data_IF_498271358717
#
_entry.id   IF_498271358717
#
_cell.length_a   1.000
_cell.length_b   1.000
_cell.length_c   1.000
_cell.angle_alpha   90.00
_cell.angle_beta   90.00
_cell.angle_gamma   90.00
#
_symmetry.space_group_name_H-M   'P 1'
#
loop_
_entity.id
_entity.type
_entity.pdbx_description
1 polymer ?
#
# COMPACT_ATOMS: atom_id res chain seq x y z
N UNK A 1 14.18 -20.10 -14.64
CA UNK A 1 12.90 -19.99 -14.90
C UNK A 1 12.64 -18.44 -14.30
N UNK A 2 12.03 -17.56 -15.27
CA UNK A 2 11.81 -15.86 -14.82
C UNK A 2 10.72 -16.05 -13.99
N UNK A 3 10.50 -15.57 -12.58
CA UNK A 3 9.57 -15.55 -11.77
C UNK A 3 9.35 -13.86 -11.88
N UNK A 4 7.94 -13.70 -11.78
CA UNK A 4 7.50 -12.44 -11.67
C UNK A 4 7.07 -12.25 -10.32
N UNK A 5 7.53 -10.98 -9.96
CA UNK A 5 6.90 -10.21 -8.44
C UNK A 5 6.56 -9.22 -9.00
N UNK A 6 5.96 -8.67 -7.72
CA UNK A 6 5.26 -6.86 -7.67
C UNK A 6 6.53 -6.54 -7.14
N UNK A 7 7.16 -5.40 -8.18
CA UNK A 7 8.28 -4.76 -7.55
C UNK A 7 7.49 -3.44 -7.21
N UNK A 8 7.94 -2.66 -5.92
CA UNK A 8 7.50 -1.05 -5.61
C UNK A 8 8.31 0.13 -6.48
N UNK A 9 8.15 0.79 -7.07
CA UNK A 9 8.93 2.28 -7.95
C UNK A 9 8.27 3.37 -7.49
N UNK A 10 9.24 4.07 -7.20
CA UNK A 10 9.46 5.54 -7.05
C UNK A 10 9.09 6.70 -8.51
N UNK A 11 8.19 7.42 -8.23
CA UNK A 11 8.12 8.10 -9.11
C UNK A 11 8.78 10.00 -9.33
N UNK A 12 8.52 10.28 -9.95
CA UNK A 12 9.08 11.62 -9.46
C UNK A 12 7.67 12.29 -9.12
N UNK A 13 7.58 13.25 -8.46
CA UNK A 13 6.15 14.25 -7.69
C UNK A 13 5.24 14.08 -8.71
N UNK A 14 4.10 13.71 -8.07
CA UNK A 14 2.58 13.85 -8.86
C UNK A 14 2.68 13.05 -10.69
N UNK A 15 4.20 12.23 -10.45
CA UNK A 15 4.15 11.80 -12.10
C UNK A 15 3.34 10.00 -11.97
N UNK A 16 2.63 9.90 -10.67
CA UNK A 16 2.34 8.16 -10.82
C UNK A 16 1.33 7.57 -12.12
N UNK A 17 0.36 8.96 -12.36
CA UNK A 17 -0.54 8.73 -13.61
C UNK A 17 0.51 8.44 -14.66
N UNK A 18 1.12 9.36 -15.29
CA UNK A 18 1.82 9.22 -16.44
C UNK A 18 3.12 7.77 -16.19
N UNK A 19 3.69 7.07 -15.35
CA UNK A 19 4.35 6.21 -15.36
C UNK A 19 3.66 5.10 -15.21
N UNK A 20 2.10 4.74 -14.81
CA UNK A 20 1.13 3.80 -14.67
C UNK A 20 0.56 3.47 -15.94
N UNK A 21 0.27 4.67 -16.96
CA UNK A 21 -0.21 4.98 -18.44
C UNK A 21 0.74 4.49 -19.47
N UNK A 22 2.27 4.77 -19.23
CA UNK A 22 3.06 4.26 -20.07
C UNK A 22 3.40 2.93 -19.90
N UNK A 23 3.36 2.60 -18.48
CA UNK A 23 3.92 1.01 -18.43
C UNK A 23 2.25 -0.06 -18.86
N UNK A 24 1.22 0.49 -18.53
CA UNK A 24 -0.01 0.05 -18.89
C UNK A 24 0.34 -0.48 -20.89
N UNK A 25 0.26 0.93 -21.06
CA UNK A 25 0.60 1.38 -22.97
C UNK A 25 1.73 -0.18 -23.17
N UNK A 26 2.57 -0.22 -22.74
CA UNK A 26 4.02 -1.51 -22.86
C UNK A 26 3.33 -3.09 -22.62
N UNK A 27 2.21 -2.97 -21.71
CA UNK A 27 1.62 -4.53 -21.66
C UNK A 27 2.19 -4.68 -20.53
N UNK A 28 2.60 -3.99 -19.63
CA UNK A 28 2.83 -4.58 -17.98
C UNK A 28 1.85 -3.98 -17.12
N UNK A 29 1.58 -5.50 -16.39
CA UNK A 29 0.48 -5.18 -15.17
C UNK A 29 1.44 -4.20 -14.26
N UNK A 30 0.19 -3.58 -13.63
CA UNK A 30 0.21 -2.19 -12.89
C UNK A 30 -0.33 -1.98 -11.69
N UNK A 31 -0.22 -1.57 -11.16
CA UNK A 31 -1.09 -1.10 -9.53
C UNK A 31 -0.83 0.08 -8.99
N UNK A 32 -1.59 0.99 -9.34
CA UNK A 32 -1.54 2.37 -8.23
C UNK A 32 -2.48 2.47 -7.69
N UNK A 33 -2.11 2.15 -6.20
CA UNK A 33 -3.29 2.39 -4.81
C UNK A 33 -3.83 3.69 -4.73
N UNK A 34 -5.08 4.16 -5.21
CA UNK A 34 -5.45 5.45 -5.13
C UNK A 34 -7.02 5.30 -4.05
N UNK A 35 -6.54 5.94 -2.80
CA UNK A 35 -7.55 6.76 -2.80
C UNK A 35 -8.73 7.76 -2.79
N UNK A 36 -10.50 7.59 -2.64
CA UNK A 36 -10.98 8.36 -2.78
C UNK A 36 -10.90 9.70 -1.75
N UNK A 37 -11.28 10.42 -2.05
CA UNK A 37 -11.48 11.65 -0.78
C UNK A 37 -12.33 12.91 -1.53
N UNK A 38 -12.80 13.62 -1.02
CA UNK A 38 -14.25 14.63 -0.94
C UNK A 38 -12.86 15.82 -1.00
N UNK A 39 -12.78 16.61 -2.61
CA UNK A 39 -12.06 17.61 -2.72
C UNK A 39 -13.49 19.05 -3.16
N UNK A 40 -13.31 20.13 -2.16
CA UNK A 40 -14.25 21.50 -2.28
C UNK A 40 -13.27 22.05 -3.20
N UNK A 41 -13.89 22.26 -4.85
CA UNK A 41 -13.58 22.98 -5.72
C UNK A 41 -14.27 24.26 -6.24
N UNK A 42 -14.37 25.56 -5.60
CA UNK A 42 -15.17 26.64 -5.44
C UNK A 42 -16.24 26.30 -4.28
N UNK A 43 -17.11 26.16 -4.62
CA UNK A 43 -18.43 26.23 -3.69
C UNK A 43 -19.27 25.02 -3.93
N UNK A 44 -18.51 23.91 -4.71
CA UNK A 44 -18.98 22.49 -4.69
C UNK A 44 -18.02 21.33 -4.49
N UNK A 45 -18.18 20.32 -3.79
CA UNK A 45 -17.72 19.34 -3.53
C UNK A 45 -17.80 18.31 -4.60
N UNK A 46 -16.53 17.24 -5.14
CA UNK A 46 -16.79 16.43 -6.18
C UNK A 46 -15.69 15.29 -5.17
N UNK A 47 -15.94 14.21 -6.21
CA UNK A 47 -15.18 13.05 -5.56
C UNK A 47 -13.86 12.87 -6.42
N UNK A 48 -12.92 12.86 -5.66
CA UNK A 48 -11.45 12.73 -6.44
C UNK A 48 -10.48 12.07 -6.28
N UNK A 49 -9.56 11.60 -6.34
CA UNK A 49 -8.40 10.30 -5.84
C UNK A 49 -7.33 10.37 -6.03
N UNK A 50 -6.73 10.20 -5.40
CA UNK A 50 -5.28 10.87 -4.64
C UNK A 50 -4.70 9.18 -4.85
N UNK A 51 -3.27 9.27 -4.80
CA UNK A 51 -2.08 7.86 -4.33
C UNK A 51 -2.38 8.19 -3.04
N UNK A 52 -2.90 6.39 -2.20
CA UNK A 52 -2.84 6.06 -1.21
C UNK A 52 -1.00 6.45 -0.66
N UNK A 53 -0.16 5.54 -1.41
CA UNK A 53 1.15 6.26 -0.90
C UNK A 53 1.60 7.20 -2.03
N UNK A 54 2.19 8.44 -1.22
CA UNK A 54 2.52 9.15 -2.63
C UNK A 54 3.95 8.87 -3.51
N UNK A 55 4.29 9.21 -4.63
CA UNK A 55 5.17 8.71 -5.46
C UNK A 55 5.43 7.23 -5.71
N UNK A 56 4.81 6.23 -4.98
CA UNK A 56 4.95 4.83 -5.33
C UNK A 56 4.12 4.26 -6.39
N UNK A 57 4.41 3.33 -7.23
CA UNK A 57 3.32 2.49 -8.10
C UNK A 57 3.92 0.96 -7.88
N UNK A 58 2.83 0.14 -7.96
CA UNK A 58 3.54 -1.61 -8.22
C UNK A 58 3.85 -2.02 -9.48
N UNK A 59 4.55 -2.79 -10.09
CA UNK A 59 4.90 -3.18 -11.22
C UNK A 59 5.19 -4.63 -11.22
N UNK A 60 4.02 -5.79 -11.85
CA UNK A 60 4.21 -6.88 -11.42
C UNK A 60 5.58 -7.34 -13.33
N UNK A 61 6.59 -7.30 -13.05
CA UNK A 61 7.99 -8.00 -13.22
C UNK A 61 8.53 -9.09 -13.19
N UNK A 62 9.69 -8.85 -14.17
CA UNK A 62 10.77 -10.08 -13.64
C UNK A 62 11.98 -8.76 -13.59
N UNK A 63 13.08 -9.54 -13.22
CA UNK A 63 14.29 -8.17 -12.56
C UNK A 63 14.97 -7.87 -14.16
N UNK A 64 14.36 -8.69 -15.29
CA UNK A 64 15.18 -8.53 -16.79
C UNK A 64 14.11 -6.74 -16.87
N UNK A 65 12.46 -7.07 -17.31
CA UNK A 65 11.72 -6.25 -17.12
C UNK A 65 11.94 -5.15 -16.42
N UNK A 66 12.95 -4.90 -15.16
CA UNK A 66 12.84 -3.56 -14.68
C UNK A 66 13.99 -2.60 -15.34
N UNK A 67 14.92 -3.23 -16.24
CA UNK A 67 15.31 -2.26 -17.24
C UNK A 67 14.56 -1.49 -18.04
N UNK A 68 13.51 -1.57 -18.63
CA UNK A 68 12.78 -1.19 -19.60
C UNK A 68 11.88 -0.26 -18.32
N UNK A 69 11.47 -0.60 -17.23
CA UNK A 69 10.56 0.20 -16.30
C UNK A 69 11.73 1.87 -16.06
N UNK A 70 13.11 1.61 -15.72
CA UNK A 70 13.71 2.50 -15.47
C UNK A 70 13.98 3.34 -16.32
N UNK A 71 13.49 3.30 -17.55
CA UNK A 71 13.51 4.14 -19.03
C UNK A 71 12.09 4.49 -19.06
N UNK A 72 11.38 4.04 -18.36
CA UNK A 72 9.82 4.82 -18.28
C UNK A 72 9.48 6.30 -17.55
N UNK A 73 9.01 7.08 -18.56
CA UNK A 73 8.83 8.36 -18.18
C UNK A 73 7.95 8.46 -16.75
N UNK A 74 8.18 9.61 -16.13
CA UNK A 74 8.31 9.64 -14.78
C UNK A 74 8.76 8.43 -13.68
N UNK A 75 9.51 7.56 -13.93
CA UNK A 75 10.30 6.71 -13.08
C UNK A 75 11.33 7.61 -12.81
N UNK A 76 11.12 7.15 -10.93
CA UNK A 76 12.71 7.93 -10.49
C UNK A 76 13.42 6.59 -9.98
N UNK A 77 12.89 6.36 -8.84
CA UNK A 77 14.00 4.65 -8.96
C UNK A 77 12.90 3.76 -8.32
N UNK A 78 13.61 2.48 -8.18
CA UNK A 78 13.23 1.51 -7.75
C UNK A 78 13.35 1.63 -6.04
N UNK A 79 12.37 0.76 -5.21
CA UNK A 79 12.06 1.40 -4.00
C UNK A 79 12.99 0.10 -3.63
N UNK A 80 13.81 0.26 -1.97
CA UNK A 80 14.56 -1.02 -1.74
C UNK A 80 14.14 -1.27 -0.27
N UNK A 81 14.40 -2.18 0.06
CA UNK A 81 14.25 -2.94 1.15
C UNK A 81 15.72 -3.38 2.02
N UNK A 82 16.28 -2.62 2.96
CA UNK A 82 17.60 -2.80 2.91
C UNK A 82 18.75 -2.78 1.83
N UNK A 83 19.51 -4.12 1.17
CA UNK A 83 20.30 -4.32 0.19
C UNK A 83 19.44 -4.50 -1.43
N UNK A 84 18.02 -5.02 -1.16
CA UNK A 84 17.29 -5.56 -1.77
C UNK A 84 16.50 -4.71 -2.65
N UNK A 85 16.10 -5.04 -3.65
CA UNK A 85 15.04 -4.04 -4.26
C UNK A 85 13.54 -4.84 -3.40
N UNK A 86 12.34 -3.73 -3.26
CA UNK A 86 11.50 -3.89 -2.45
C UNK A 86 10.72 -5.43 -3.37
N UNK A 87 10.64 -6.64 -3.24
CA UNK A 87 9.61 -7.03 -3.70
C UNK A 87 8.47 -7.25 -3.06
N UNK A 88 7.24 -6.74 -3.28
CA UNK A 88 5.99 -6.74 -2.47
C UNK A 88 5.12 -8.15 -2.79
N UNK A 89 4.75 -9.08 -1.42
CA UNK A 89 4.03 -10.04 -2.09
C UNK A 89 2.71 -9.87 -2.55
N UNK A 90 2.36 -10.78 -3.27
CA UNK A 90 0.61 -11.18 -4.44
C UNK A 90 -0.38 -10.62 -3.08
N UNK A 91 0.16 -11.34 -1.43
CA UNK A 91 -0.89 -11.33 -0.16
C UNK A 91 -1.04 -9.94 0.20
N UNK A 92 0.42 -8.46 -0.42
CA UNK A 92 -0.23 -7.61 0.32
C UNK A 92 -1.06 -6.61 -0.73
N UNK A 93 -0.87 -6.90 -2.18
CA UNK A 93 -1.30 -6.35 -3.24
C UNK A 93 -2.64 -6.50 -2.96
N UNK A 94 -3.08 -7.58 -2.34
CA UNK A 94 -4.85 -7.97 -2.36
C UNK A 94 -5.21 -7.55 -0.75
N UNK A 95 -4.19 -7.12 0.08
CA UNK A 95 -4.77 -6.55 0.93
C UNK A 95 -4.89 -4.93 1.01
N UNK A 96 -3.71 -4.40 -0.18
CA UNK A 96 -4.52 -2.96 -0.15
C UNK A 96 -5.48 -3.11 -1.09
N UNK A 97 -6.09 -3.57 -2.01
CA UNK A 97 -7.31 -4.20 -3.00
C UNK A 97 -8.16 -4.20 -1.61
N UNK A 98 -8.38 -4.82 -0.85
CA UNK A 98 -9.44 -5.19 0.12
C UNK A 98 -9.39 -4.39 1.04
N UNK A 99 -8.76 -3.77 1.79
CA UNK A 99 -8.81 -2.37 2.13
C UNK A 99 -9.25 -1.20 2.02
N UNK A 100 -8.75 -0.74 0.46
CA UNK A 100 -9.02 0.32 -0.59
C UNK A 100 -10.76 0.33 -0.81
N UNK A 101 -10.89 -1.18 -1.09
CA UNK A 101 -12.56 -1.36 -1.72
C UNK A 101 -13.50 -1.14 -0.34
N UNK A 102 -13.03 -1.18 1.02
CA UNK A 102 -14.10 -1.98 2.09
C UNK A 102 -13.92 -0.29 3.02
N UNK A 103 -12.78 0.31 2.81
CA UNK A 103 -12.34 1.51 3.67
C UNK A 103 -12.00 2.41 3.14
N UNK A 104 -13.35 3.34 2.69
CA UNK A 104 -12.90 4.62 2.00
C UNK A 104 -12.32 5.59 2.85
N UNK A 105 -12.09 5.78 4.15
CA UNK A 105 -11.07 6.51 4.85
C UNK A 105 -10.14 6.03 5.02
N UNK A 106 -9.38 4.87 4.42
CA UNK A 106 -7.90 4.17 4.54
C UNK A 106 -6.88 5.43 4.32
N UNK A 107 -6.06 5.42 4.80
CA UNK A 107 -4.89 6.40 4.55
C UNK A 107 -3.59 5.37 4.90
N UNK A 108 -2.41 6.49 4.41
CA UNK A 108 -1.11 6.07 4.52
C UNK A 108 -0.37 6.86 6.07
N UNK A 109 0.41 5.85 6.55
CA UNK A 109 1.69 6.36 7.29
C UNK A 109 3.06 5.01 7.31
N UNK A 110 4.15 6.34 7.56
CA UNK A 110 5.29 5.91 7.56
C UNK A 110 5.69 4.47 8.91
N UNK A 111 6.27 3.34 8.70
CA UNK A 111 6.30 2.58 9.53
C UNK A 111 7.30 2.66 10.84
N UNK A 112 8.28 4.21 10.76
CA UNK A 112 8.48 4.75 11.28
C UNK A 112 7.93 5.43 12.87
N UNK A 113 6.53 6.12 12.06
CA UNK A 113 5.82 6.62 12.87
C UNK A 113 4.85 5.83 13.65
N UNK A 114 4.91 4.41 13.49
CA UNK A 114 4.08 3.59 14.12
C UNK A 114 4.30 2.92 14.93
N UNK A 115 3.42 2.75 16.12
CA UNK A 115 4.23 2.44 17.50
C UNK A 115 3.02 2.02 18.18
N UNK A 116 3.14 0.82 18.92
CA UNK A 116 1.47 0.51 19.65
C UNK A 116 1.81 -1.60 19.77
N UNK A 117 0.33 -1.77 20.07
CA UNK A 117 0.55 -3.07 20.05
C UNK A 117 -0.09 -3.77 19.40
N UNK A 118 0.27 -5.46 19.13
CA UNK A 118 -0.30 -5.96 17.70
C UNK A 118 -1.71 -6.50 18.06
N UNK A 119 -2.12 -6.41 17.03
CA UNK A 119 -3.57 -6.94 17.23
C UNK A 119 -3.92 -7.81 15.83
N UNK A 120 -4.63 -8.78 15.99
CA UNK A 120 -5.35 -9.16 14.97
C UNK A 120 -7.18 -9.17 15.17
N UNK A 121 -7.26 -8.89 13.81
CA UNK A 121 -8.81 -8.93 13.32
C UNK A 121 -9.13 -10.53 13.54
N UNK A 122 -10.42 -10.67 13.97
CA UNK A 122 -10.63 -11.45 14.02
C UNK A 122 -12.34 -11.84 12.94
N UNK A 123 -12.49 -10.35 13.00
CA UNK A 123 -14.59 -10.15 12.47
C UNK A 123 -14.32 -9.33 11.05
N UNK A 124 -15.14 -9.59 10.16
CA UNK A 124 -15.20 -8.47 9.26
C UNK A 124 -14.47 -8.81 8.25
N UNK A 125 -14.01 -7.83 7.32
CA UNK A 125 -13.73 -8.11 5.77
C UNK A 125 -12.02 -8.29 6.04
N UNK A 126 -11.27 -7.67 6.93
CA UNK A 126 -10.14 -7.80 7.34
C UNK A 126 -9.68 -9.11 8.46
N UNK A 127 -10.58 -10.38 8.65
CA UNK A 127 -10.29 -11.12 9.13
C UNK A 127 -9.06 -11.85 9.20
N UNK A 128 -8.07 -12.29 10.11
CA UNK A 128 -6.71 -12.91 10.12
C UNK A 128 -5.91 -11.95 9.39
N UNK A 129 -5.84 -10.63 9.04
CA UNK A 129 -4.73 -9.81 9.13
C UNK A 129 -4.79 -9.05 10.57
N UNK A 130 -3.54 -9.01 10.82
CA UNK A 130 -2.62 -8.47 11.83
C UNK A 130 -2.32 -6.79 11.42
N UNK A 131 -2.47 -5.89 12.45
CA UNK A 131 -1.46 -4.63 12.59
C UNK A 131 -1.29 -3.87 13.60
N UNK A 132 -0.86 -2.93 13.95
CA UNK A 132 -0.54 -2.24 15.26
C UNK A 132 -1.41 -1.16 15.46
N UNK A 133 -1.99 -1.80 17.13
CA UNK A 133 -3.03 -0.75 17.42
C UNK A 133 -1.87 0.57 18.39
N UNK A 134 -2.02 1.50 17.73
CA UNK A 134 -1.48 2.75 18.54
C UNK A 134 -1.80 2.91 20.15
N UNK A 135 -1.07 2.88 20.87
CA UNK A 135 -1.05 3.28 21.92
C UNK A 135 -2.25 4.57 22.53
N UNK A 136 -3.18 4.74 23.44
CA UNK A 136 -3.85 5.84 23.75
C UNK A 136 -5.41 4.86 24.13
N UNK A 137 -6.40 6.29 24.30
CA UNK A 137 -7.90 5.80 24.90
C UNK A 137 -8.73 5.83 23.35
N UNK A 138 -9.59 5.70 23.33
CA UNK A 138 -11.01 5.96 22.29
C UNK A 138 -10.48 4.84 21.33
N UNK A 139 -11.22 5.61 19.80
CA UNK A 139 -11.06 4.58 18.72
C UNK A 139 -9.78 5.28 17.94
N UNK A 140 -9.29 4.10 17.08
CA UNK A 140 -8.07 4.53 17.00
C UNK A 140 -7.86 3.75 15.62
N UNK A 141 -7.12 4.15 14.25
CA UNK A 141 -7.02 3.16 13.53
C UNK A 141 -6.14 1.90 13.39
N UNK A 142 -6.52 0.90 13.27
CA UNK A 142 -5.07 0.24 13.12
C UNK A 142 -4.30 -0.15 11.79
N UNK A 143 -2.77 0.69 12.28
CA UNK A 143 -1.75 0.32 10.86
C UNK A 143 -1.01 -1.04 10.73
N UNK A 144 -1.53 -1.48 9.62
CA UNK A 144 -1.49 -2.61 8.77
C UNK A 144 -0.17 -2.28 7.96
N UNK A 145 0.99 -3.21 8.36
CA UNK A 145 2.03 -3.06 7.15
C UNK A 145 1.70 -3.38 5.95
N UNK A 146 2.69 -3.05 5.25
CA UNK A 146 2.88 -3.48 3.94
C UNK A 146 4.47 -3.81 3.88
N UNK A 147 4.70 -5.06 3.74
CA UNK A 147 6.11 -5.65 3.67
C UNK A 147 6.52 -5.37 2.41
N UNK A 148 8.12 -5.05 2.92
CA UNK A 148 9.23 -4.07 2.03
C UNK A 148 9.05 -2.61 1.52
N UNK A 149 8.00 -2.06 1.99
CA UNK A 149 7.48 -1.06 1.34
C UNK A 149 7.73 0.27 2.41
N UNK A 150 7.88 0.12 3.90
CA UNK A 150 8.15 0.78 4.52
C UNK A 150 7.00 1.52 5.11
N UNK A 151 5.92 1.54 4.64
CA UNK A 151 4.69 1.75 4.93
C UNK A 151 3.22 1.39 5.32
N UNK A 152 2.60 1.62 6.30
CA UNK A 152 1.34 1.21 6.49
C UNK A 152 0.03 1.69 6.15
N UNK A 153 -0.86 0.78 5.74
CA UNK A 153 -2.41 1.47 6.19
C UNK A 153 -3.32 1.95 7.23
N UNK A 154 -3.38 2.86 7.82
CA UNK A 154 -3.90 3.43 8.39
C UNK A 154 -5.96 2.99 8.34
N UNK A 155 -6.62 1.61 9.10
CA UNK A 155 -7.90 1.30 8.78
C UNK A 155 -8.57 1.73 10.29
N UNK A 156 -9.71 2.17 10.08
CA UNK A 156 -10.85 2.10 11.14
C UNK A 156 -11.48 0.64 10.74
N UNK A 157 -11.17 0.03 11.98
CA UNK A 157 -12.32 -1.24 12.73
C UNK A 157 -12.57 -0.82 14.17
N UNK A 158 -13.75 -1.71 14.30
CA UNK A 158 -14.37 -1.34 15.08
C UNK A 158 -13.70 -2.67 16.07
N UNK A 159 -13.39 -1.38 17.61
CA UNK A 159 -12.75 -2.40 18.56
C UNK A 159 -13.00 -3.78 18.98
N UNK A 160 -14.20 -4.38 18.61
CA UNK A 160 -14.63 -5.37 19.11
C UNK A 160 -14.12 -6.63 18.41
N UNK A 161 -14.16 -6.36 17.03
CA UNK A 161 -13.52 -6.94 16.02
C UNK A 161 -11.76 -7.20 16.01
N UNK A 162 -11.33 -6.58 16.70
CA UNK A 162 -10.04 -7.03 16.81
C UNK A 162 -9.13 -7.30 18.66
N UNK A 163 -8.25 -7.97 18.38
CA UNK A 163 -7.79 -9.00 19.60
C UNK A 163 -6.46 -8.73 19.86
N UNK A 164 -5.48 -8.37 20.72
CA UNK A 164 -4.28 -8.42 21.04
C UNK A 164 -3.55 -9.76 21.33
N UNK A 165 -2.46 -9.99 20.23
CA UNK A 165 -1.54 -11.13 20.16
C UNK A 165 -0.45 -10.77 20.01
N UNK A 166 0.47 -11.67 20.70
CA UNK A 166 1.49 -11.92 20.22
C UNK A 166 2.35 -12.00 19.19
N UNK A 167 1.94 -12.40 18.05
CA UNK A 167 2.00 -13.34 16.94
C UNK A 167 1.82 -11.94 16.03
N UNK A 168 3.34 -11.82 15.42
CA UNK A 168 3.11 -10.76 14.14
C UNK A 168 2.44 -11.18 12.71
N UNK A 169 2.00 -11.01 11.91
CA UNK A 169 1.53 -11.86 10.82
C UNK A 169 2.31 -12.44 10.53
N UNK A 170 1.61 -13.88 10.80
CA UNK A 170 2.60 -14.81 9.56
C UNK A 170 2.44 -15.07 8.38
N UNK A 171 3.22 -13.99 7.48
CA UNK A 171 3.14 -14.03 6.03
C UNK A 171 4.67 -14.00 5.59
N UNK A 172 5.18 -14.83 5.83
CA UNK A 172 7.00 -14.65 5.67
C UNK A 172 7.10 -15.72 4.74
N UNK A 173 7.02 -16.30 3.77
CA UNK A 173 7.80 -17.24 3.17
C UNK A 173 8.34 -16.51 2.06
#
# INVERSE_FOLDING_TARGET
MHHYHWYAVYTHFNEEKLLRDYLLAQGYEVYLPERRYWETVGNKRRISYEPLFKCHLFVRTTQAGLQDVKQAPGFSHLVRHGRYLASIPESHIIKIKTILYYYEDATSVANSQVDGVTVAVVSGHLTGMTGILPHGEGERPVSMEIDHLGYSINVKVPMETIFQTKVPSMVSF
#
